data_IF_370276085697
#
_entry.id   IF_370276085697
#
_cell.length_a   1.000
_cell.length_b   1.000
_cell.length_c   1.000
_cell.angle_alpha   90.00
_cell.angle_beta   90.00
_cell.angle_gamma   90.00
#
_symmetry.space_group_name_H-M   'P 1'
#
loop_
_entity.id
_entity.type
_entity.pdbx_description
1 polymer ?
#
# COMPACT_ATOMS: atom_id res chain seq x y z
N UNK A 1 2.61 -40.59 -1.20
CA UNK A 1 2.68 -39.21 -1.52
C UNK A 1 1.74 -38.63 -0.51
N UNK A 2 2.75 -37.98 0.47
CA UNK A 2 2.37 -36.77 1.23
C UNK A 2 1.74 -36.13 1.10
N UNK A 3 0.28 -36.36 1.32
CA UNK A 3 -0.56 -34.57 0.82
C UNK A 3 0.03 -33.70 1.59
N UNK A 4 0.63 -32.71 1.23
CA UNK A 4 1.36 -31.31 1.88
C UNK A 4 -0.29 -30.60 2.21
N UNK A 5 -1.00 -31.25 3.68
CA UNK A 5 -1.71 -30.47 4.84
C UNK A 5 -1.26 -28.93 4.22
N UNK A 6 -2.18 -27.89 3.72
CA UNK A 6 -1.60 -27.01 3.77
C UNK A 6 -2.42 -26.32 5.24
N UNK A 7 -1.56 -26.35 5.77
CA UNK A 7 -1.45 -25.67 7.41
C UNK A 7 -1.60 -24.29 7.07
N UNK A 8 -3.10 -23.69 7.07
CA UNK A 8 -3.56 -22.28 7.45
C UNK A 8 -2.56 -21.63 8.83
N UNK A 9 -1.63 -20.53 8.41
CA UNK A 9 -1.12 -20.07 9.88
C UNK A 9 -2.20 -18.89 9.92
N UNK A 10 -2.85 -19.67 11.73
CA UNK A 10 -4.01 -18.12 11.53
C UNK A 10 -3.49 -16.90 11.95
N UNK A 11 -1.75 -16.89 12.36
CA UNK A 11 -1.26 -15.58 12.79
C UNK A 11 -0.74 -14.86 11.69
N UNK A 12 -0.65 -15.55 10.98
CA UNK A 12 -0.32 -15.06 8.91
C UNK A 12 -1.60 -14.41 8.55
N UNK A 13 -2.51 -14.95 8.71
CA UNK A 13 -4.16 -14.27 8.50
C UNK A 13 -4.32 -12.89 9.17
N UNK A 14 -4.11 -12.86 10.55
CA UNK A 14 -5.10 -12.02 11.28
C UNK A 14 -3.72 -10.96 11.20
N UNK A 15 -2.19 -10.65 11.08
CA UNK A 15 -1.33 -10.04 10.23
C UNK A 15 -1.62 -9.09 9.37
N UNK A 16 -2.32 -10.02 7.98
CA UNK A 16 -2.49 -9.58 7.03
C UNK A 16 -3.85 -8.44 7.04
N UNK A 17 -4.43 -8.88 7.49
CA UNK A 17 -6.09 -8.58 7.92
C UNK A 17 -5.66 -7.41 8.92
N UNK A 18 -4.53 -7.35 9.78
CA UNK A 18 -4.59 -5.77 10.25
C UNK A 18 -3.39 -4.99 9.41
N UNK A 19 -2.94 -4.95 8.43
CA UNK A 19 -2.30 -4.38 7.44
C UNK A 19 -2.80 -4.16 6.64
N UNK A 20 -4.11 -4.82 6.31
CA UNK A 20 -4.77 -4.15 5.33
C UNK A 20 -5.70 -2.84 5.69
N UNK A 21 -6.02 -2.98 7.26
CA UNK A 21 -7.26 -2.36 7.87
C UNK A 21 -5.99 -0.79 8.28
N UNK A 22 -4.57 -0.83 8.67
CA UNK A 22 -3.88 -0.28 8.80
C UNK A 22 -3.91 1.39 8.14
N UNK A 23 -3.86 0.97 7.05
CA UNK A 23 -3.79 2.67 6.24
C UNK A 23 -4.91 3.43 6.10
N UNK A 24 -6.12 3.05 6.80
CA UNK A 24 -7.36 4.10 6.92
C UNK A 24 -7.70 4.24 8.39
N UNK A 25 -7.10 2.94 9.50
CA UNK A 25 -6.85 3.56 10.92
C UNK A 25 -5.78 4.62 11.08
N UNK A 26 -4.76 4.56 10.42
CA UNK A 26 -3.74 5.48 10.69
C UNK A 26 -3.46 6.67 10.17
N UNK A 27 -4.71 6.36 8.61
CA UNK A 27 -4.73 7.84 7.88
C UNK A 27 -5.91 9.24 8.96
N UNK A 28 -7.05 8.53 9.54
CA UNK A 28 -7.69 8.64 10.87
C UNK A 28 -6.94 8.89 12.29
N UNK A 29 -5.75 8.99 12.16
CA UNK A 29 -4.93 9.01 13.41
C UNK A 29 -4.17 10.62 13.17
N UNK A 30 -3.43 10.29 11.82
CA UNK A 30 -2.79 11.03 11.42
C UNK A 30 -3.20 12.56 11.01
N UNK A 31 -4.73 12.74 10.70
CA UNK A 31 -5.35 13.35 10.55
C UNK A 31 -5.50 14.42 12.50
N UNK A 32 -5.53 13.64 12.84
CA UNK A 32 -5.93 14.15 14.62
C UNK A 32 -4.20 14.81 15.14
N UNK A 33 -3.35 13.78 14.73
CA UNK A 33 -2.04 14.36 15.28
C UNK A 33 -1.53 15.61 14.61
N UNK A 34 -1.66 15.69 13.46
CA UNK A 34 -1.35 17.06 12.65
C UNK A 34 -1.99 18.14 12.76
N UNK A 35 -3.27 18.24 13.38
CA UNK A 35 -4.38 19.23 13.67
C UNK A 35 -3.38 18.96 15.02
N UNK A 36 -2.96 18.47 16.21
CA UNK A 36 -2.20 19.12 17.34
C UNK A 36 -1.25 19.85 17.52
N UNK A 37 -0.37 18.89 16.37
CA UNK A 37 0.92 19.70 16.09
C UNK A 37 1.09 20.29 15.00
N UNK A 38 0.34 21.18 14.86
CA UNK A 38 -0.28 22.85 13.65
C UNK A 38 0.37 22.10 12.09
N UNK A 39 0.24 21.15 11.72
CA UNK A 39 0.13 20.41 10.22
C UNK A 39 -1.43 20.98 9.97
N UNK A 40 -0.99 20.84 8.45
CA UNK A 40 -2.46 20.54 7.57
C UNK A 40 -2.72 19.30 7.45
N UNK A 41 -3.57 18.81 7.94
CA UNK A 41 -4.26 17.47 8.02
C UNK A 41 -4.67 16.64 6.42
N UNK A 42 -4.94 17.83 5.76
CA UNK A 42 -5.11 16.85 4.48
C UNK A 42 -3.93 16.39 3.64
N UNK A 43 -3.08 17.47 3.66
CA UNK A 43 -1.71 17.49 3.22
C UNK A 43 -0.55 16.07 3.72
N UNK A 44 -0.85 16.04 5.05
CA UNK A 44 -0.41 14.94 5.87
C UNK A 44 -0.51 13.48 5.23
N UNK A 45 -2.45 13.44 4.94
CA UNK A 45 -2.55 12.13 4.37
C UNK A 45 -2.67 12.12 3.79
N UNK A 46 -2.23 12.81 2.37
CA UNK A 46 -2.38 13.01 1.00
C UNK A 46 -0.50 12.47 1.02
N UNK A 47 0.72 12.84 2.22
CA UNK A 47 2.02 12.62 2.19
C UNK A 47 2.04 11.16 2.18
N UNK A 48 0.89 10.76 3.28
CA UNK A 48 1.24 9.27 3.60
C UNK A 48 0.73 8.16 2.30
N UNK A 49 -0.62 8.83 1.78
CA UNK A 49 -1.06 7.86 0.85
C UNK A 49 -0.25 7.80 -0.39
N UNK A 50 0.87 8.98 -0.49
CA UNK A 50 1.64 8.48 -1.72
C UNK A 50 2.91 8.07 -1.29
N UNK A 51 3.30 7.83 -0.01
CA UNK A 51 4.23 7.26 0.69
C UNK A 51 4.03 5.62 0.72
N UNK A 52 2.64 5.15 0.98
CA UNK A 52 2.24 4.29 0.57
C UNK A 52 1.95 3.40 -0.74
N UNK A 53 1.56 4.14 -1.79
CA UNK A 53 1.10 3.74 -3.29
C UNK A 53 2.60 3.47 -3.96
N UNK A 54 3.89 4.35 -3.23
CA UNK A 54 4.68 4.32 -3.81
C UNK A 54 5.70 3.52 -3.54
N UNK A 55 5.52 3.36 -1.93
CA UNK A 55 7.07 2.57 -1.55
C UNK A 55 6.99 1.38 -0.63
N UNK A 56 5.28 0.97 -0.19
CA UNK A 56 5.01 0.24 0.18
C UNK A 56 4.52 -1.44 -0.06
N UNK A 57 5.43 -1.63 -1.60
CA UNK A 57 4.92 -2.93 -1.70
C UNK A 57 5.24 -3.95 -1.05
N UNK A 58 6.01 -4.05 0.12
CA UNK A 58 6.77 -4.99 0.77
C UNK A 58 4.89 -5.14 1.87
N UNK A 59 4.53 -4.47 2.06
CA UNK A 59 3.13 -4.88 2.86
C UNK A 59 2.24 -5.02 1.82
N UNK A 60 1.97 -4.98 0.82
CA UNK A 60 1.09 -5.50 -0.66
C UNK A 60 1.25 -6.96 -0.70
N UNK A 61 2.90 -7.33 -1.32
CA UNK A 61 3.22 -8.25 -2.24
C UNK A 61 4.29 -9.05 -1.11
N UNK A 62 4.54 -8.75 0.19
CA UNK A 62 5.26 -9.54 1.16
C UNK A 62 6.40 -10.02 0.89
N UNK A 63 7.23 -9.21 0.39
CA UNK A 63 9.11 -9.64 -0.57
C UNK A 63 10.23 -8.80 0.75
N UNK A 64 11.14 -9.86 1.40
CA UNK A 64 11.77 -11.02 0.50
C UNK A 64 11.11 -12.67 0.73
N UNK A 65 9.95 -12.70 1.82
CA UNK A 65 10.00 -14.18 2.49
C UNK A 65 9.01 -14.27 1.06
N UNK A 66 7.83 -14.17 0.50
CA UNK A 66 7.36 -14.32 -0.56
C UNK A 66 7.62 -14.62 -1.67
N UNK A 67 8.87 -14.48 -1.80
CA UNK A 67 9.72 -14.88 -3.40
C UNK A 67 9.94 -16.12 -2.90
N UNK A 68 10.82 -16.46 -1.69
CA UNK A 68 11.47 -17.74 -1.21
C UNK A 68 10.90 -18.81 -1.26
N UNK A 69 9.38 -18.26 -0.66
CA UNK A 69 8.88 -19.73 0.03
C UNK A 69 7.51 -19.25 -0.17
N UNK A 70 7.14 -19.03 -1.35
CA UNK A 70 5.94 -18.77 -1.80
C UNK A 70 4.78 -19.99 -1.59
N UNK A 71 3.88 -19.41 -1.67
CA UNK A 71 2.48 -20.51 -1.47
C UNK A 71 1.00 -19.71 -1.78
N UNK A 72 0.22 -20.69 -2.27
CA UNK A 72 -1.13 -20.10 -2.55
C UNK A 72 -2.10 -19.18 -1.79
N UNK A 73 -1.99 -19.67 -0.55
CA UNK A 73 -2.35 -18.94 0.23
C UNK A 73 -1.59 -17.54 0.78
N UNK A 74 -0.28 -17.37 0.58
CA UNK A 74 -0.02 -16.18 0.24
C UNK A 74 -0.59 -14.92 -0.62
N UNK A 75 -0.65 -15.78 -1.56
CA UNK A 75 -0.89 -14.89 -3.22
C UNK A 75 -2.76 -14.42 -2.73
N UNK A 76 -3.50 -15.71 -2.23
CA UNK A 76 -5.28 -15.16 -2.02
C UNK A 76 -4.90 -13.88 -0.67
N UNK A 77 -4.18 -14.25 0.13
CA UNK A 77 -3.67 -13.02 0.79
C UNK A 77 -3.41 -11.68 0.33
N UNK A 78 -2.21 -11.73 -0.28
CA UNK A 78 -1.74 -10.63 -1.14
C UNK A 78 -3.09 -10.10 -2.14
N UNK A 79 -3.89 -10.92 -2.63
CA UNK A 79 -5.09 -10.30 -2.99
C UNK A 79 -6.23 -9.35 -2.79
N UNK A 80 -6.26 -9.69 -1.48
CA UNK A 80 -7.47 -9.41 -0.33
C UNK A 80 -7.04 -8.44 0.14
N UNK A 81 -5.10 -7.91 0.75
CA UNK A 81 -4.68 -7.10 1.14
C UNK A 81 -4.81 -5.82 -0.20
N UNK A 82 -4.49 -6.05 -1.04
CA UNK A 82 -4.47 -5.06 -2.00
C UNK A 82 -6.13 -4.63 -2.45
N UNK A 83 -6.85 -5.28 -2.56
CA UNK A 83 -8.10 -4.46 -2.95
C UNK A 83 -8.75 -4.13 -1.68
N UNK A 84 -9.14 -4.47 -0.49
CA UNK A 84 -8.74 -3.32 0.80
C UNK A 84 -8.04 -2.34 0.85
N UNK A 85 -6.61 -1.92 0.38
CA UNK A 85 -5.84 -1.16 0.39
C UNK A 85 -6.26 -0.22 -0.97
N UNK A 86 -6.66 -0.83 -2.38
CA UNK A 86 -7.28 -0.20 -3.47
C UNK A 86 -8.02 0.68 -3.37
N UNK A 87 -9.34 0.33 -2.83
CA UNK A 87 -10.67 0.88 -2.50
C UNK A 87 -10.18 2.18 -1.27
N UNK A 88 -9.41 2.07 -0.52
CA UNK A 88 -8.95 3.15 0.64
C UNK A 88 -8.65 3.98 -0.44
N UNK A 89 -7.11 4.10 -0.94
CA UNK A 89 -6.59 4.67 -1.82
C UNK A 89 -7.32 5.76 -2.69
N UNK A 90 -8.23 4.76 -3.45
CA UNK A 90 -9.16 5.52 -4.80
C UNK A 90 -10.40 6.24 -3.98
N UNK A 91 -10.67 5.76 -3.26
CA UNK A 91 -11.81 6.90 -1.50
C UNK A 91 -11.28 7.57 -1.09
N UNK A 92 -9.88 8.16 -1.31
CA UNK A 92 -9.50 9.53 -0.66
C UNK A 92 -9.76 10.37 -1.18
N UNK A 93 -10.36 11.62 -0.71
CA UNK A 93 -10.93 12.85 -1.43
C UNK A 93 -9.08 13.80 -1.30
N UNK A 94 -8.39 13.77 -0.70
CA UNK A 94 -6.49 14.25 -0.96
C UNK A 94 -6.19 13.63 -1.86
N UNK A 95 -6.25 12.06 -2.89
CA UNK A 95 -5.58 11.76 -3.65
C UNK A 95 -6.08 12.54 -4.96
N UNK A 96 -5.48 13.01 -5.84
CA UNK A 96 -5.55 13.68 -7.20
C UNK A 96 -6.73 12.47 -8.27
N UNK A 97 -7.53 13.20 -8.97
CA UNK A 97 -7.75 12.27 -9.83
C UNK A 97 -7.24 11.15 -10.70
N UNK A 98 -5.90 11.98 -11.64
CA UNK A 98 -5.05 11.31 -12.28
C UNK A 98 -4.53 9.98 -11.59
N UNK A 99 -4.22 10.28 -10.23
CA UNK A 99 -3.67 8.93 -9.33
C UNK A 99 -4.40 8.13 -9.17
N UNK A 100 -6.06 8.46 -8.77
CA UNK A 100 -6.89 7.37 -8.50
C UNK A 100 -7.29 6.73 -10.17
N UNK A 101 -7.13 7.43 -11.28
CA UNK A 101 -7.90 6.63 -12.61
C UNK A 101 -6.22 5.84 -13.01
N UNK A 102 -5.44 6.38 -12.67
CA UNK A 102 -4.08 5.07 -13.11
C UNK A 102 -4.24 4.12 -12.33
N UNK A 103 -4.34 4.13 -10.55
CA UNK A 103 -4.79 3.04 -9.82
C UNK A 103 -5.73 2.01 -10.12
N UNK A 104 -7.17 2.60 -10.93
CA UNK A 104 -7.84 1.76 -11.24
C UNK A 104 -7.82 0.91 -12.66
N UNK A 105 -6.79 2.02 -13.75
CA UNK A 105 -6.14 0.92 -14.42
C UNK A 105 -5.30 0.01 -14.59
N UNK A 106 -4.74 0.37 -13.39
CA UNK A 106 -3.77 -0.98 -13.50
C UNK A 106 -4.64 -2.18 -12.56
N UNK A 107 -5.23 -1.80 -11.46
CA UNK A 107 -5.83 -2.77 -11.04
C UNK A 107 -7.23 -3.75 -11.78
N UNK A 108 -7.37 -2.95 -12.79
CA UNK A 108 -8.48 -3.87 -13.77
C UNK A 108 -7.11 -4.67 -14.80
N UNK A 109 -6.02 -4.18 -14.33
CA UNK A 109 -4.90 -5.51 -15.52
C UNK A 109 -4.55 -6.37 -14.59
N UNK A 110 -4.67 -6.36 -13.58
CA UNK A 110 -4.03 -7.04 -12.19
C UNK A 110 -5.40 -8.19 -11.76
N UNK A 111 -6.56 -7.92 -12.18
CA UNK A 111 -7.53 -8.83 -11.10
C UNK A 111 -7.65 -9.64 -12.93
N UNK A 112 -7.09 -9.67 -13.49
CA UNK A 112 -7.21 -11.42 -14.74
C UNK A 112 -6.38 -12.08 -14.45
N UNK A 113 -5.33 -11.83 -13.52
CA UNK A 113 -4.21 -12.69 -12.78
C UNK A 113 -4.52 -13.77 -11.56
N UNK A 114 -4.40 -15.03 -11.66
CA UNK A 114 -4.76 -15.82 -10.69
C UNK A 114 -3.35 -15.58 -9.96
N UNK A 115 -3.77 -14.79 -8.63
CA UNK A 115 -2.61 -14.97 -7.62
C UNK A 115 -2.02 -15.94 -7.12
N UNK A 116 -2.46 -17.17 -7.17
CA UNK A 116 -2.20 -18.24 -5.83
C UNK A 116 -1.21 -19.09 -7.15
N UNK A 117 -0.83 -19.03 -8.32
CA UNK A 117 0.40 -18.71 -9.08
C UNK A 117 1.22 -18.12 -9.11
N UNK A 118 2.72 -18.82 -8.40
CA UNK A 118 3.85 -17.87 -8.75
C UNK A 118 4.03 -17.28 -9.21
N UNK A 119 4.31 -17.22 -10.34
CA UNK A 119 4.20 -17.11 -12.02
C UNK A 119 4.16 -15.61 -11.92
N UNK A 120 2.29 -15.89 -12.02
CA UNK A 120 1.66 -14.18 -11.86
C UNK A 120 1.69 -13.88 -11.09
N UNK A 121 1.95 -14.38 -9.51
CA UNK A 121 2.29 -13.58 -8.53
C UNK A 121 3.78 -12.28 -8.96
N UNK A 122 4.90 -13.26 -9.10
CA UNK A 122 5.82 -12.59 -10.04
C UNK A 122 5.92 -11.43 -11.02
N UNK A 123 4.79 -11.81 -11.89
CA UNK A 123 4.30 -10.84 -12.94
C UNK A 123 3.36 -9.40 -12.21
N UNK A 124 2.68 -9.69 -11.54
CA UNK A 124 1.87 -8.96 -10.89
C UNK A 124 2.42 -8.14 -9.96
N UNK A 125 3.49 -8.58 -8.68
CA UNK A 125 4.34 -7.97 -8.48
C UNK A 125 5.45 -6.81 -9.39
N UNK A 126 5.47 -7.21 -10.66
CA UNK A 126 6.70 -6.74 -11.67
C UNK A 126 5.66 -5.54 -12.28
N UNK A 127 4.72 -5.56 -12.60
CA UNK A 127 3.22 -4.45 -13.71
C UNK A 127 3.53 -3.52 -12.12
N UNK A 128 3.31 -3.67 -10.71
CA UNK A 128 2.79 -2.93 -10.10
C UNK A 128 3.88 -1.77 -9.96
N UNK A 129 5.40 -2.56 -9.94
CA UNK A 129 6.46 -1.64 -9.63
C UNK A 129 7.19 -0.75 -11.10
N UNK A 130 6.75 -1.27 -11.99
CA UNK A 130 6.67 -0.77 -13.27
C UNK A 130 6.16 0.24 -13.85
N UNK A 131 4.39 -0.03 -13.42
CA UNK A 131 3.07 0.85 -13.90
C UNK A 131 3.44 1.84 -12.74
N UNK A 132 3.32 1.43 -11.03
CA UNK A 132 2.83 2.48 -10.03
C UNK A 132 3.83 3.18 -9.65
N UNK A 133 4.69 2.53 -8.79
CA UNK A 133 6.12 2.92 -8.49
C UNK A 133 6.63 3.94 -9.00
N UNK A 134 7.03 3.10 -10.52
CA UNK A 134 7.73 4.51 -11.29
C UNK A 134 7.12 5.26 -11.84
N UNK A 135 6.13 4.82 -12.02
CA UNK A 135 5.44 6.27 -12.80
C UNK A 135 4.76 7.53 -11.23
N UNK A 136 4.82 7.25 -10.12
CA UNK A 136 5.11 7.15 -8.86
C UNK A 136 5.97 8.74 -9.00
N UNK A 137 6.87 8.01 -8.85
CA UNK A 137 8.75 8.64 -8.84
C UNK A 137 8.13 9.56 -10.09
N UNK A 138 8.05 9.67 -11.07
CA UNK A 138 7.94 10.09 -12.57
C UNK A 138 7.13 11.37 -12.10
N UNK A 139 6.01 10.79 -11.23
CA UNK A 139 4.92 12.08 -11.02
C UNK A 139 5.13 12.86 -10.22
N UNK A 140 5.91 12.98 -8.89
CA UNK A 140 6.62 13.87 -8.58
C UNK A 140 7.76 14.75 -8.84
N UNK A 141 8.38 14.70 -9.78
CA UNK A 141 9.62 15.09 -10.49
C UNK A 141 8.57 16.30 -11.03
N UNK A 142 7.54 16.37 -11.42
CA UNK A 142 6.51 17.21 -12.01
C UNK A 142 5.79 18.30 -11.10
N UNK A 143 5.58 17.32 -10.32
CA UNK A 143 4.79 17.95 -9.24
C UNK A 143 5.26 17.84 -7.79
N UNK A 144 5.44 18.58 -7.25
CA UNK A 144 6.47 18.95 -6.52
C UNK A 144 5.68 19.38 -5.02
N UNK A 145 4.60 19.47 -5.21
CA UNK A 145 3.12 19.57 -4.08
C UNK A 145 3.00 18.14 -3.55
N UNK A 146 3.45 17.21 -3.85
CA UNK A 146 3.36 15.94 -3.51
C UNK A 146 4.35 15.55 -2.88
N UNK A 147 5.66 16.29 -3.38
CA UNK A 147 6.90 16.32 -2.20
C UNK A 147 6.70 17.01 -1.19
N UNK A 148 5.85 17.67 -1.33
CA UNK A 148 5.73 18.97 0.18
C UNK A 148 4.61 17.98 0.98
N UNK A 149 3.60 17.05 0.21
CA UNK A 149 2.89 16.71 1.20
C UNK A 149 3.96 15.06 1.70
N UNK A 150 4.36 14.47 1.22
CA UNK A 150 5.05 13.62 1.67
C UNK A 150 6.27 14.13 2.87
N UNK A 151 6.77 14.88 2.66
CA UNK A 151 7.92 15.77 3.57
C UNK A 151 6.73 16.06 4.61
N UNK A 152 5.69 16.51 4.83
CA UNK A 152 5.07 17.14 5.92
C UNK A 152 4.57 15.88 6.48
N UNK A 153 4.14 14.78 6.27
CA UNK A 153 3.62 13.51 6.55
C UNK A 153 5.19 13.23 7.35
N UNK A 154 6.80 13.21 6.68
CA UNK A 154 7.32 12.46 7.42
C UNK A 154 7.92 13.58 8.41
N UNK A 155 7.85 14.83 8.72
CA UNK A 155 8.07 15.58 9.80
C UNK A 155 7.25 15.55 10.90
N UNK A 156 5.47 15.43 10.46
CA UNK A 156 4.96 14.51 11.53
C UNK A 156 5.57 13.45 12.20
N UNK A 157 5.64 12.53 11.88
CA UNK A 157 6.45 11.16 12.26
C UNK A 157 7.33 11.21 13.06
N UNK A 158 8.49 12.38 12.59
CA UNK A 158 9.41 12.57 13.16
C UNK A 158 9.34 13.50 15.01
N UNK A 159 8.48 14.42 14.65
CA UNK A 159 7.88 14.98 15.51
C UNK A 159 6.54 14.29 16.71
N UNK A 160 6.08 13.79 16.58
CA UNK A 160 5.52 12.62 17.45
C UNK A 160 6.35 11.46 17.94
N UNK A 161 7.52 10.84 17.40
CA UNK A 161 8.17 9.83 18.13
C UNK A 161 9.53 10.89 18.55
N UNK A 162 9.63 12.05 18.83
CA UNK A 162 10.65 12.63 19.86
C UNK A 162 9.61 13.18 21.20
N UNK A 163 8.41 12.82 21.29
CA UNK A 163 8.05 13.24 22.36
C UNK A 163 6.97 11.87 22.90
N UNK A 164 7.26 10.85 22.11
CA UNK A 164 6.91 9.37 22.92
C UNK A 164 8.60 8.96 23.89
#
# INVERSE_FOLDING_TARGET
MAEQQETEDPKLEQDLKTWAEYPKQRAEELRRLAVQEGFDPGKVVLGFAFDMIAYDDANIFARPIAMLAFTPQMGRLSKQNYAMRADWETSLPEVPPEIKTHLVTVREELEGYDWEERKNYEEITRIWKGKVTKWMEDYFDTHPEMREAIRAYTQLEERVKREE
#
